data_IF_118508068889
#
_entry.id   IF_118508068889
#
_cell.length_a   1.000
_cell.length_b   1.000
_cell.length_c   1.000
_cell.angle_alpha   90.00
_cell.angle_beta   90.00
_cell.angle_gamma   90.00
#
_symmetry.space_group_name_H-M   'P 1'
#
loop_
_entity.id
_entity.type
_entity.pdbx_description
1 polymer ?
#
# COMPACT_ATOMS: atom_id res chain seq x y z
N UNK A 1 4.30 -23.95 17.37
CA UNK A 1 4.59 -22.36 17.71
C UNK A 1 4.30 -21.66 16.65
N UNK A 2 3.54 -19.98 16.89
CA UNK A 2 3.26 -19.50 15.54
C UNK A 2 4.06 -18.65 15.47
N UNK A 3 4.57 -18.23 14.42
CA UNK A 3 5.77 -17.28 14.01
C UNK A 3 5.49 -16.55 12.46
N UNK A 4 5.66 -15.38 13.11
CA UNK A 4 6.14 -14.19 12.28
C UNK A 4 7.22 -13.49 11.02
N UNK A 5 7.23 -13.90 10.45
CA UNK A 5 7.92 -13.23 9.72
C UNK A 5 7.90 -12.11 8.79
N UNK A 6 9.19 -11.29 9.41
CA UNK A 6 8.77 -9.84 10.04
C UNK A 6 9.74 -8.76 9.05
N UNK A 7 9.52 -7.96 7.98
CA UNK A 7 10.67 -6.82 7.70
C UNK A 7 10.29 -5.99 8.77
N UNK A 8 11.82 -5.53 9.06
CA UNK A 8 12.71 -4.62 9.93
C UNK A 8 12.04 -3.54 9.53
N UNK A 9 12.01 -2.21 9.77
CA UNK A 9 12.33 -1.18 9.15
C UNK A 9 13.54 -0.03 9.83
N UNK A 10 14.48 -0.88 8.70
CA UNK A 10 15.75 -0.41 9.07
C UNK A 10 16.41 -0.06 8.09
N UNK A 11 17.50 1.13 7.77
CA UNK A 11 17.88 1.46 6.61
C UNK A 11 19.15 0.63 6.56
N UNK A 12 19.58 -0.59 7.48
CA UNK A 12 20.27 -1.21 7.30
C UNK A 12 20.47 -2.45 6.11
N UNK A 13 20.97 -2.36 4.74
CA UNK A 13 21.34 -3.32 3.57
C UNK A 13 20.93 -4.95 4.34
N UNK A 14 21.98 -5.18 5.28
CA UNK A 14 21.73 -6.55 5.60
C UNK A 14 20.39 -6.93 6.27
N UNK A 15 19.85 -5.94 6.64
CA UNK A 15 18.56 -6.25 6.99
C UNK A 15 17.13 -6.44 6.54
N UNK A 16 17.64 -5.99 5.05
CA UNK A 16 16.70 -6.09 3.80
C UNK A 16 15.99 -7.78 3.82
N UNK A 17 15.73 -8.44 5.02
CA UNK A 17 15.46 -9.79 4.65
C UNK A 17 14.12 -10.16 5.86
N UNK A 18 13.16 -10.84 5.47
CA UNK A 18 12.34 -11.30 6.53
C UNK A 18 13.19 -12.26 8.21
N UNK A 19 13.01 -11.63 8.95
CA UNK A 19 13.41 -12.19 9.96
C UNK A 19 11.83 -12.69 11.09
N UNK A 20 12.42 -14.07 11.61
CA UNK A 20 11.68 -14.77 12.33
C UNK A 20 11.31 -14.36 13.66
N UNK A 21 10.09 -14.03 14.19
CA UNK A 21 9.79 -13.58 15.61
C UNK A 21 8.78 -14.82 16.08
N UNK A 22 8.94 -15.19 17.45
CA UNK A 22 7.64 -15.92 17.97
C UNK A 22 6.30 -15.09 18.15
N UNK A 23 5.27 -15.35 17.77
CA UNK A 23 3.94 -14.90 18.29
C UNK A 23 3.46 -15.17 19.99
N UNK A 24 3.72 -13.95 21.00
CA UNK A 24 2.92 -14.11 22.23
C UNK A 24 1.46 -15.15 21.99
N UNK A 25 0.76 -15.43 22.98
CA UNK A 25 -0.47 -16.09 23.26
C UNK A 25 -1.29 -14.74 23.06
N UNK A 26 -0.72 -13.67 23.76
CA UNK A 26 -1.52 -12.54 23.71
C UNK A 26 -2.07 -11.47 23.07
N UNK A 27 -1.21 -11.81 22.02
CA UNK A 27 -0.79 -11.52 20.54
C UNK A 27 -1.77 -12.04 19.68
N UNK A 28 -1.71 -12.86 19.44
CA UNK A 28 -2.08 -14.03 18.86
C UNK A 28 -3.28 -13.58 17.87
N UNK A 29 -4.34 -12.95 18.23
CA UNK A 29 -5.82 -12.33 17.51
C UNK A 29 -5.58 -11.40 17.17
N UNK A 30 -4.80 -10.11 17.44
CA UNK A 30 -4.55 -8.80 17.06
C UNK A 30 -3.50 -9.03 15.67
N UNK A 31 -2.19 -9.96 15.52
CA UNK A 31 -1.68 -10.21 14.69
C UNK A 31 -1.54 -10.18 13.20
N UNK A 32 -2.20 -9.92 12.28
CA UNK A 32 -2.63 -10.27 10.93
C UNK A 32 -1.24 -10.41 10.05
N UNK A 33 -1.61 -10.98 8.75
CA UNK A 33 -0.71 -10.62 7.67
C UNK A 33 -1.00 -9.24 7.02
N UNK A 34 0.70 -9.00 6.80
CA UNK A 34 0.33 -6.75 5.96
C UNK A 34 0.43 -6.12 7.28
N UNK A 35 0.35 -6.28 8.46
CA UNK A 35 -0.43 -5.24 9.68
C UNK A 35 1.07 -5.09 10.37
N UNK A 36 1.31 -4.05 10.90
CA UNK A 36 2.34 -3.46 11.55
C UNK A 36 2.75 -3.83 13.10
N UNK A 37 3.72 -4.24 13.38
CA UNK A 37 4.57 -4.88 14.76
C UNK A 37 6.01 -4.11 15.37
N UNK A 38 6.09 -3.97 16.44
CA UNK A 38 6.97 -3.97 17.22
C UNK A 38 7.73 -5.02 17.86
N UNK A 39 9.20 -5.27 17.16
CA UNK A 39 9.71 -6.29 17.80
C UNK A 39 11.37 -5.89 18.31
N UNK A 40 11.79 -6.69 18.97
CA UNK A 40 13.23 -5.97 19.08
C UNK A 40 14.19 -6.62 18.06
N UNK A 41 15.21 -5.86 18.02
CA UNK A 41 16.45 -5.87 17.17
C UNK A 41 17.72 -5.95 17.77
N UNK A 42 18.50 -7.27 17.41
CA UNK A 42 19.66 -7.24 17.87
C UNK A 42 20.00 -7.66 19.53
N UNK A 43 21.11 -7.60 19.78
CA UNK A 43 21.91 -8.14 21.37
C UNK A 43 21.29 -7.00 22.00
N UNK A 44 20.88 -5.88 21.88
CA UNK A 44 20.20 -5.04 22.82
C UNK A 44 18.92 -4.82 23.08
N UNK A 45 18.15 -5.54 22.66
CA UNK A 45 16.86 -5.66 22.15
C UNK A 45 15.95 -4.09 22.18
N UNK A 46 16.59 -3.61 21.01
CA UNK A 46 16.22 -1.90 20.26
C UNK A 46 15.00 -2.57 19.94
N UNK A 47 13.74 -1.88 19.95
CA UNK A 47 12.86 -1.88 19.66
C UNK A 47 12.86 -0.97 18.60
N UNK A 48 12.31 -1.98 17.21
CA UNK A 48 11.85 -1.42 15.99
C UNK A 48 10.43 -1.87 15.47
N UNK A 49 10.14 -0.77 14.35
CA UNK A 49 8.60 -1.17 13.73
C UNK A 49 9.29 -2.00 12.76
N UNK A 50 8.42 -2.74 12.02
CA UNK A 50 8.51 -3.70 10.92
C UNK A 50 6.49 -3.97 10.66
N UNK A 51 6.62 -4.77 9.30
CA UNK A 51 5.68 -5.36 9.01
C UNK A 51 5.69 -6.72 9.11
N UNK A 52 4.24 -7.89 9.03
CA UNK A 52 4.48 -9.25 8.99
C UNK A 52 4.35 -9.60 7.86
N UNK A 53 5.01 -9.64 7.26
CA UNK A 53 4.61 -9.96 5.65
C UNK A 53 4.24 -11.46 5.77
N UNK A 54 4.74 -12.89 6.43
CA UNK A 54 4.21 -13.50 6.33
C UNK A 54 3.91 -14.56 7.80
N UNK A 55 2.45 -15.49 8.10
CA UNK A 55 2.63 -16.22 9.17
C UNK A 55 3.07 -17.52 8.76
N UNK A 56 3.86 -18.44 9.49
CA UNK A 56 3.96 -19.82 9.93
C UNK A 56 4.10 -20.68 10.87
N UNK A 57 3.92 -21.57 10.87
CA UNK A 57 3.90 -22.52 12.06
C UNK A 57 4.92 -22.87 12.64
N UNK A 58 6.52 -22.60 11.71
CA UNK A 58 7.62 -23.15 12.18
C UNK A 58 8.64 -22.24 11.44
N UNK A 59 9.75 -22.03 12.59
CA UNK A 59 10.85 -21.25 12.41
C UNK A 59 11.87 -22.19 11.62
N UNK A 60 12.74 -21.46 10.15
CA UNK A 60 13.38 -21.74 9.64
C UNK A 60 15.08 -21.99 10.37
N UNK A 61 15.14 -21.17 10.75
CA UNK A 61 16.11 -20.73 11.70
C UNK A 61 16.74 -21.59 12.71
N UNK A 62 16.11 -22.38 13.40
CA UNK A 62 16.69 -23.46 14.14
C UNK A 62 17.18 -22.96 15.86
N UNK A 63 16.73 -21.73 15.89
CA UNK A 63 17.01 -20.51 17.32
C UNK A 63 16.14 -20.58 17.95
N UNK A 64 16.35 -20.32 19.09
CA UNK A 64 15.04 -19.60 20.02
C UNK A 64 14.67 -18.25 19.49
N UNK A 65 13.71 -18.19 19.14
CA UNK A 65 13.22 -16.56 18.87
C UNK A 65 12.78 -15.96 19.95
N UNK A 66 13.24 -14.70 19.06
CA UNK A 66 12.55 -13.44 20.52
C UNK A 66 11.09 -12.73 20.23
N UNK A 67 10.50 -12.64 20.83
CA UNK A 67 8.92 -12.64 20.80
C UNK A 67 8.26 -11.40 20.59
N UNK A 68 7.38 -10.91 19.83
CA UNK A 68 7.15 -9.43 18.98
C UNK A 68 6.54 -9.11 20.90
N UNK A 69 6.84 -7.72 20.37
CA UNK A 69 6.91 -6.87 21.54
C UNK A 69 5.32 -6.23 21.66
N UNK A 70 4.78 -5.82 20.40
CA UNK A 70 3.37 -4.87 20.75
C UNK A 70 3.39 -5.30 19.27
N UNK A 71 1.60 -4.94 18.72
CA UNK A 71 0.96 -4.70 17.29
C UNK A 71 0.91 -3.21 17.82
N UNK A 72 1.30 -2.74 16.90
CA UNK A 72 0.95 -1.30 16.72
C UNK A 72 -0.16 -0.93 15.36
N UNK A 73 -0.94 -1.98 14.61
CA UNK A 73 -2.08 -2.13 14.18
C UNK A 73 -2.45 -3.05 13.67
N UNK A 74 -4.19 -3.43 13.23
CA UNK A 74 -4.20 -4.88 13.10
C UNK A 74 -4.64 -4.87 11.48
N UNK A 75 -4.79 -3.33 10.92
CA UNK A 75 -4.63 -2.99 9.26
C UNK A 75 -3.50 -4.26 8.53
N UNK A 76 -3.98 -4.51 7.78
CA UNK A 76 -3.22 -5.16 7.06
C UNK A 76 -3.10 -4.42 5.27
N UNK A 77 -2.41 -3.37 5.95
CA UNK A 77 -1.73 -2.49 5.01
C UNK A 77 -0.36 -2.82 3.69
N UNK A 78 -0.06 -4.08 4.39
CA UNK A 78 1.04 -4.49 3.05
C UNK A 78 0.08 -5.73 2.68
N UNK A 79 -0.48 -5.74 1.55
CA UNK A 79 -1.18 -6.84 0.67
C UNK A 79 -0.06 -7.70 0.30
N UNK A 80 -0.53 -8.67 -0.47
CA UNK A 80 0.65 -10.02 -0.84
C UNK A 80 1.21 -9.16 -1.84
N UNK A 81 0.40 -9.13 -2.49
CA UNK A 81 0.42 -8.24 -4.06
C UNK A 81 1.57 -6.81 -4.14
N UNK A 82 1.19 -6.01 -2.84
CA UNK A 82 2.17 -4.84 -3.21
C UNK A 82 3.22 -4.92 -2.29
N UNK A 83 4.04 -6.16 -1.60
CA UNK A 83 4.85 -7.41 -1.25
C UNK A 83 5.24 -7.64 -2.15
N UNK A 84 4.85 -8.66 -3.39
CA UNK A 84 5.82 -9.14 -4.55
C UNK A 84 6.19 -7.28 -5.02
N UNK A 85 5.28 -6.58 -5.26
CA UNK A 85 5.80 -5.30 -6.17
C UNK A 85 7.25 -4.63 -5.34
N UNK A 86 6.68 -4.33 -4.14
CA UNK A 86 7.55 -3.87 -3.29
C UNK A 86 8.93 -4.74 -3.28
N UNK A 87 9.46 -6.41 -3.77
CA UNK A 87 10.29 -6.64 -3.67
C UNK A 87 11.06 -6.65 -5.03
N UNK A 88 10.09 -6.63 -5.61
CA UNK A 88 10.70 -7.08 -8.03
C UNK A 88 11.12 -5.25 -8.07
N UNK A 89 10.86 -4.25 -7.35
CA UNK A 89 11.11 -2.82 -7.12
C UNK A 89 12.69 -2.78 -6.63
N UNK A 90 12.49 -3.08 -5.22
CA UNK A 90 13.74 -2.87 -4.75
C UNK A 90 15.15 -3.37 -5.24
N UNK A 91 14.54 -5.05 -5.67
CA UNK A 91 15.66 -5.69 -6.66
C UNK A 91 16.27 -4.92 -7.99
N UNK A 92 15.39 -4.35 -8.57
CA UNK A 92 15.55 -4.30 -9.94
C UNK A 92 16.72 -2.59 -9.75
N UNK A 93 16.21 -1.93 -8.41
CA UNK A 93 16.63 -0.57 -8.20
C UNK A 93 17.96 -0.62 -7.05
N UNK A 94 18.97 -2.01 -6.77
CA UNK A 94 19.52 -2.12 -5.71
C UNK A 94 19.29 -1.24 -4.47
N UNK A 95 17.87 -1.01 -3.78
CA UNK A 95 17.34 -0.23 -2.92
C UNK A 95 16.88 -1.57 -2.02
N UNK A 96 16.47 -1.27 -0.63
CA UNK A 96 15.67 -2.10 0.57
C UNK A 96 14.44 -2.35 0.29
N UNK A 97 13.70 -3.46 0.74
CA UNK A 97 12.12 -3.36 0.50
C UNK A 97 11.70 -2.37 1.60
N UNK A 98 12.33 -2.20 2.86
CA UNK A 98 12.09 -1.41 3.87
C UNK A 98 11.80 0.42 3.04
N UNK A 99 12.73 0.99 2.45
CA UNK A 99 12.87 2.19 1.56
C UNK A 99 11.63 2.47 0.81
N UNK A 100 11.45 1.05 -0.33
CA UNK A 100 10.16 1.09 -0.99
C UNK A 100 8.65 1.23 -0.16
N UNK A 101 8.99 0.31 0.90
CA UNK A 101 7.90 0.42 1.98
C UNK A 101 7.10 1.78 2.26
N UNK A 102 8.39 2.08 2.95
CA UNK A 102 8.21 3.90 3.44
C UNK A 102 7.23 5.07 2.31
N UNK A 103 7.79 4.61 1.18
CA UNK A 103 7.34 5.39 0.31
C UNK A 103 5.72 5.08 -0.43
N UNK A 104 5.68 3.80 -0.24
CA UNK A 104 4.26 3.17 -0.95
C UNK A 104 3.25 2.83 0.02
N UNK A 105 3.70 2.80 1.14
CA UNK A 105 2.92 2.75 2.19
C UNK A 105 2.84 4.13 3.39
N UNK A 106 1.50 4.99 2.89
CA UNK A 106 1.66 6.03 3.95
C UNK A 106 2.56 6.46 5.27
N UNK A 107 2.54 7.17 6.24
CA UNK A 107 2.65 7.49 7.60
C UNK A 107 1.57 7.13 8.44
N UNK A 108 1.35 6.41 9.05
CA UNK A 108 0.40 5.56 10.02
C UNK A 108 -0.38 6.48 11.02
N UNK A 109 -1.74 6.90 10.48
CA UNK A 109 -2.39 7.50 11.37
C UNK A 109 -3.26 6.57 12.64
N UNK A 110 -3.22 6.49 13.70
CA UNK A 110 -4.17 5.91 14.45
C UNK A 110 -5.11 6.43 14.90
N UNK A 111 -5.50 7.66 14.84
CA UNK A 111 -7.17 8.05 14.65
C UNK A 111 -7.40 8.05 13.59
N UNK A 112 -7.40 7.80 12.25
CA UNK A 112 -7.92 7.24 11.17
C UNK A 112 -8.01 5.91 11.18
N UNK A 113 -7.18 5.17 11.52
CA UNK A 113 -7.46 3.33 11.07
C UNK A 113 -8.72 3.09 12.28
N UNK A 114 -8.91 3.63 13.35
CA UNK A 114 -10.20 3.55 14.06
C UNK A 114 -11.41 3.78 13.84
N UNK A 115 -11.33 4.32 12.44
CA UNK A 115 -12.77 4.58 11.40
C UNK A 115 -13.12 3.86 10.16
N UNK A 116 -11.75 2.81 10.31
CA UNK A 116 -11.99 1.80 8.80
C UNK A 116 -11.96 0.52 9.61
N UNK A 117 -13.10 0.30 9.62
CA UNK A 117 -13.28 -1.31 9.11
C UNK A 117 -12.82 -2.11 7.64
N UNK A 118 -11.36 -2.53 8.02
CA UNK A 118 -10.44 -3.61 6.86
C UNK A 118 -11.40 -4.95 7.29
N UNK A 119 -12.21 -5.53 6.80
CA UNK A 119 -11.84 -7.26 6.87
C UNK A 119 -10.88 -7.37 5.92
N UNK A 120 -9.97 -8.77 6.24
CA UNK A 120 -8.86 -8.83 5.33
C UNK A 120 -10.11 -9.34 3.91
N UNK A 121 -9.81 -8.43 2.80
CA UNK A 121 -10.66 -8.94 1.18
C UNK A 121 -9.42 -10.15 0.93
N UNK A 122 -10.38 -11.11 0.74
CA UNK A 122 -9.67 -12.73 0.25
C UNK A 122 -8.93 -12.04 -1.04
N UNK A 123 -7.84 -11.67 -1.24
CA UNK A 123 -6.98 -11.66 -2.14
C UNK A 123 -8.03 -11.87 -3.56
N UNK A 124 -8.70 -10.59 -4.44
CA UNK A 124 -9.34 -10.36 -5.39
C UNK A 124 -7.78 -10.80 -6.30
N UNK A 125 -7.47 -11.56 -6.94
CA UNK A 125 -7.05 -12.18 -7.86
C UNK A 125 -6.88 -11.45 -9.39
N UNK A 126 -6.37 -10.39 -9.50
CA UNK A 126 -6.97 -9.74 -10.77
C UNK A 126 -7.08 -10.47 -12.28
N UNK A 127 -8.26 -10.40 -12.51
CA UNK A 127 -8.46 -11.00 -13.69
C UNK A 127 -7.32 -10.73 -14.46
N UNK A 128 -6.68 -11.17 -15.46
CA UNK A 128 -5.80 -11.32 -16.07
C UNK A 128 -6.46 -10.32 -17.18
N UNK A 129 -6.02 -8.43 -16.83
CA UNK A 129 -6.57 -7.65 -17.52
C UNK A 129 -5.70 -7.48 -18.66
N UNK A 130 -6.19 -7.25 -19.82
CA UNK A 130 -5.00 -6.23 -21.46
C UNK A 130 -4.80 -5.29 -20.14
N UNK A 131 -3.50 -5.02 -19.99
CA UNK A 131 -2.81 -3.71 -19.84
C UNK A 131 -3.69 -2.65 -21.19
N UNK A 132 -4.41 -2.02 -21.23
CA UNK A 132 -4.44 -1.26 -22.21
C UNK A 132 -3.69 0.06 -21.78
N UNK A 133 -3.14 0.57 -22.20
CA UNK A 133 -2.33 1.31 -21.80
C UNK A 133 -2.75 2.36 -23.18
N UNK A 134 -3.25 3.76 -22.83
CA UNK A 134 -3.97 4.57 -23.72
C UNK A 134 -2.89 5.71 -23.85
N UNK A 135 -1.91 5.85 -25.07
CA UNK A 135 -1.28 7.37 -24.45
C UNK A 135 -2.23 8.20 -25.03
N UNK A 136 -3.09 9.33 -24.55
CA UNK A 136 -3.32 10.30 -25.10
C UNK A 136 -2.58 11.19 -26.01
N UNK A 137 -2.66 11.03 -27.30
CA UNK A 137 -1.95 11.98 -28.00
C UNK A 137 -1.77 13.25 -27.30
N UNK A 138 -0.54 14.31 -27.61
CA UNK A 138 -0.45 15.83 -27.07
C UNK A 138 -1.24 16.62 -28.21
N UNK A 139 -2.48 16.04 -28.67
CA UNK A 139 -3.45 16.87 -29.55
C UNK A 139 -4.01 17.96 -28.45
N UNK A 140 -3.81 18.67 -27.86
CA UNK A 140 -4.23 19.76 -27.09
C UNK A 140 -4.73 20.90 -27.81
N UNK A 141 -6.06 20.72 -28.21
CA UNK A 141 -7.21 22.12 -28.56
C UNK A 141 -7.35 23.00 -27.50
N UNK A 142 -7.20 23.85 -27.37
CA UNK A 142 -7.27 24.84 -26.54
C UNK A 142 -8.29 25.62 -27.76
N UNK A 143 -9.27 25.15 -26.95
CA UNK A 143 -10.09 26.21 -27.56
C UNK A 143 -10.32 27.78 -26.44
N UNK A 144 -10.64 28.72 -26.59
CA UNK A 144 -10.79 30.28 -25.85
C UNK A 144 -11.96 30.21 -24.83
N UNK A 145 -12.79 29.06 -24.85
CA UNK A 145 -13.80 29.53 -24.12
C UNK A 145 -14.49 27.42 -23.35
N UNK A 146 -13.37 27.82 -21.91
CA UNK A 146 -13.98 26.37 -21.07
C UNK A 146 -13.76 25.18 -21.91
N UNK A 147 -12.23 24.78 -21.84
CA UNK A 147 -11.66 23.63 -23.09
C UNK A 147 -11.74 22.55 -22.12
N UNK A 148 -13.18 22.15 -22.11
CA UNK A 148 -13.31 20.29 -22.20
C UNK A 148 -11.74 19.93 -23.03
N UNK A 149 -11.25 19.36 -22.38
CA UNK A 149 -9.70 18.76 -23.44
C UNK A 149 -10.48 17.07 -23.72
N UNK A 150 -10.96 17.31 -25.03
CA UNK A 150 -11.63 15.80 -25.48
C UNK A 150 -10.52 14.58 -24.93
N UNK A 151 -9.24 14.62 -24.68
CA UNK A 151 -8.53 13.51 -23.94
C UNK A 151 -9.36 12.83 -22.50
N UNK A 152 -9.73 14.23 -21.84
CA UNK A 152 -10.55 13.77 -20.55
C UNK A 152 -11.83 13.23 -20.24
N UNK A 153 -12.71 13.62 -21.30
CA UNK A 153 -13.96 12.90 -21.76
C UNK A 153 -13.72 11.58 -22.21
N UNK A 154 -12.74 10.96 -22.75
CA UNK A 154 -12.11 9.58 -23.26
C UNK A 154 -11.78 8.64 -22.52
N UNK A 155 -10.78 9.41 -21.30
CA UNK A 155 -10.20 8.81 -19.90
C UNK A 155 -11.61 8.35 -19.40
N UNK A 156 -12.51 9.18 -18.83
CA UNK A 156 -13.54 9.09 -17.98
C UNK A 156 -14.47 7.83 -18.83
N UNK A 157 -14.56 7.59 -20.24
CA UNK A 157 -15.33 6.96 -20.45
C UNK A 157 -14.54 5.90 -20.60
N UNK A 158 -13.74 5.49 -20.59
CA UNK A 158 -12.67 4.24 -20.46
C UNK A 158 -12.89 3.90 -18.61
N UNK A 159 -13.02 4.54 -17.53
CA UNK A 159 -12.91 4.44 -16.59
C UNK A 159 -14.19 3.76 -16.33
N UNK A 160 -15.33 4.04 -17.16
CA UNK A 160 -16.68 3.88 -16.69
C UNK A 160 -17.24 2.46 -16.87
N UNK A 161 -16.66 2.46 -18.50
CA UNK A 161 -16.44 1.20 -19.35
C UNK A 161 -15.65 -0.22 -18.26
N UNK A 162 -15.07 0.44 -17.55
CA UNK A 162 -13.79 -0.81 -17.33
C UNK A 162 -14.40 -1.36 -16.00
N UNK A 163 -14.29 -2.79 -16.78
CA UNK A 163 -14.87 -4.05 -15.30
C UNK A 163 -14.04 -4.06 -14.16
N UNK A 164 -13.15 -3.07 -13.75
CA UNK A 164 -12.25 -3.62 -12.82
C UNK A 164 -12.00 -2.04 -12.28
N UNK A 165 -11.03 -1.80 -10.76
CA UNK A 165 -10.47 -0.59 -10.75
C UNK A 165 -9.39 0.10 -11.31
N UNK A 166 -9.56 1.32 -11.82
CA UNK A 166 -8.76 1.68 -12.51
C UNK A 166 -7.34 2.64 -11.95
N UNK A 167 -6.48 2.78 -12.41
CA UNK A 167 -5.42 4.08 -11.95
C UNK A 167 -5.20 4.78 -13.48
N UNK A 168 -5.56 6.35 -13.08
CA UNK A 168 -5.31 7.34 -14.26
C UNK A 168 -4.07 8.32 -13.35
N UNK A 169 -2.64 8.24 -14.39
CA UNK A 169 -1.85 8.85 -13.84
C UNK A 169 -1.56 10.34 -14.94
N UNK A 170 -1.65 11.41 -14.44
CA UNK A 170 -2.23 12.84 -14.82
C UNK A 170 -0.70 13.64 -14.80
N UNK A 171 0.13 14.71 -15.45
CA UNK A 171 1.25 15.17 -15.44
C UNK A 171 1.41 16.33 -13.83
N UNK A 172 0.26 16.99 -13.87
CA UNK A 172 -0.04 17.83 -13.29
C UNK A 172 -1.09 18.22 -12.13
N UNK A 173 -1.15 18.95 -11.31
CA UNK A 173 -2.52 19.22 -10.71
C UNK A 173 -3.86 20.02 -11.46
N UNK A 174 -3.19 20.80 -12.32
CA UNK A 174 -4.57 21.23 -13.55
C UNK A 174 -5.28 20.07 -14.26
N UNK A 175 -4.66 19.10 -14.38
CA UNK A 175 -4.91 17.75 -15.35
C UNK A 175 -5.58 17.31 -14.21
N UNK A 176 -5.54 16.95 -13.00
CA UNK A 176 -5.62 16.17 -12.48
C UNK A 176 -7.43 17.05 -11.79
N UNK A 177 -7.71 18.13 -11.89
CA UNK A 177 -8.50 18.96 -11.82
C UNK A 177 -9.61 18.50 -12.80
N UNK A 178 -9.46 19.10 -13.75
CA UNK A 178 -9.60 18.24 -14.90
C UNK A 178 -10.76 17.27 -15.27
N UNK A 179 -9.85 16.19 -15.09
CA UNK A 179 -10.09 14.96 -14.59
C UNK A 179 -11.05 14.51 -13.87
N UNK A 180 -11.14 14.76 -12.37
CA UNK A 180 -11.62 14.66 -11.50
C UNK A 180 -13.32 15.40 -11.41
N UNK A 181 -13.69 16.82 -12.45
CA UNK A 181 -14.58 16.95 -13.05
C UNK A 181 -14.88 16.09 -14.06
N UNK A 182 -14.28 15.34 -14.93
CA UNK A 182 -14.61 14.02 -15.70
C UNK A 182 -15.56 13.50 -15.21
N UNK A 183 -15.26 12.71 -13.90
CA UNK A 183 -15.11 11.78 -13.15
C UNK A 183 -16.28 11.86 -11.55
N UNK A 184 -16.79 13.23 -12.08
CA UNK A 184 -17.74 13.51 -10.84
C UNK A 184 -18.69 12.55 -10.36
N UNK A 185 -19.13 11.93 -11.63
CA UNK A 185 -20.20 10.94 -11.60
C UNK A 185 -19.55 9.28 -11.24
N UNK A 186 -18.27 9.19 -11.21
CA UNK A 186 -17.64 8.30 -10.69
C UNK A 186 -16.74 8.14 -9.36
N UNK A 187 -17.14 7.20 -8.18
CA UNK A 187 -16.05 7.19 -7.05
C UNK A 187 -15.32 6.80 -7.08
N UNK A 188 -13.98 7.77 -6.61
CA UNK A 188 -12.65 7.91 -7.11
C UNK A 188 -11.75 8.21 -5.67
N UNK A 189 -10.50 7.90 -5.91
CA UNK A 189 -9.50 8.49 -4.58
C UNK A 189 -8.59 9.57 -5.33
N UNK A 190 -8.23 10.80 -5.42
CA UNK A 190 -7.34 11.50 -5.53
C UNK A 190 -6.15 11.60 -5.34
N UNK A 191 -5.25 11.20 -5.40
CA UNK A 191 -3.83 10.77 -4.98
C UNK A 191 -2.43 12.04 -5.25
N UNK A 192 -2.30 12.79 -4.72
CA UNK A 192 -1.68 14.28 -5.02
C UNK A 192 -0.83 14.48 -4.07
N UNK A 193 0.14 15.44 -3.89
CA UNK A 193 1.39 16.10 -2.94
C UNK A 193 0.50 16.61 -1.74
N UNK A 194 -0.54 17.48 -2.01
CA UNK A 194 -1.49 18.00 -1.23
C UNK A 194 -2.23 17.54 -0.27
N UNK A 195 -2.86 17.93 0.95
CA UNK A 195 -3.23 17.19 1.92
C UNK A 195 -2.07 16.62 3.62
N UNK A 196 -2.83 16.68 4.84
CA UNK A 196 -2.05 16.49 5.82
C UNK A 196 -1.89 14.56 5.36
N UNK A 197 -0.60 14.12 6.16
CA UNK A 197 -0.45 12.69 6.23
C UNK A 197 -1.78 11.73 6.80
N UNK A 198 -2.48 12.55 8.02
CA UNK A 198 -3.81 11.91 8.05
C UNK A 198 -4.60 11.80 7.34
N UNK A 199 -5.17 12.50 5.76
CA UNK A 199 -5.72 12.55 4.82
C UNK A 199 -4.88 11.21 3.74
N UNK A 200 -3.89 11.42 3.62
CA UNK A 200 -2.83 10.59 3.12
C UNK A 200 -3.12 9.37 3.24
N UNK A 201 -3.22 8.70 4.62
CA UNK A 201 -3.46 7.80 5.23
C UNK A 201 -5.14 7.09 4.83
N UNK A 202 -5.64 8.14 5.38
CA UNK A 202 -7.09 7.66 4.75
C UNK A 202 -7.26 7.20 3.59
N UNK A 203 -6.77 8.07 2.19
CA UNK A 203 -6.98 7.77 1.24
C UNK A 203 -6.59 6.39 0.71
N UNK A 204 -5.49 5.88 1.28
CA UNK A 204 -5.04 4.80 1.31
C UNK A 204 -5.89 3.60 1.81
N UNK A 205 -6.33 3.88 3.01
CA UNK A 205 -7.13 3.13 3.53
C UNK A 205 -8.46 2.96 2.68
N UNK A 206 -8.72 3.29 2.36
CA UNK A 206 -10.30 3.38 1.30
C UNK A 206 -9.70 2.49 -0.22
N UNK A 207 -8.89 2.96 -0.45
CA UNK A 207 -8.53 2.31 -1.65
C UNK A 207 -8.23 0.63 -1.22
N UNK A 208 -7.69 0.59 -0.44
CA UNK A 208 -7.09 -1.02 0.31
C UNK A 208 -8.68 -1.68 0.89
N UNK A 209 -9.52 -0.60 1.37
CA UNK A 209 -10.92 -1.41 1.58
C UNK A 209 -12.06 -1.62 0.60
N UNK A 210 -11.33 -0.75 -1.08
CA UNK A 210 -12.19 -0.96 -1.76
C UNK A 210 -13.76 -0.08 -1.52
N UNK A 211 -14.10 1.09 -1.11
CA UNK A 211 -14.51 2.01 -0.60
C UNK A 211 -14.27 3.46 -1.61
N UNK A 212 -13.67 3.33 -2.85
CA UNK A 212 -13.54 4.25 -3.74
C UNK A 212 -13.43 3.72 -5.33
#
# INVERSE_FOLDING_TARGET
>A
MRVARVLVESPIPRLDRLLDYAIPERLAADIVQGGRVRVPLGRGSRLVDGFVIELATESKQGVVLADIDSVLGSMPVVTPSLWKHVRAVSERNAGSAADVLRIAVPKRAVRVEKSFDISPRNDVTPAPGTKKVVALGSGVVSKPTGATLRGFAEVAELVRNSEGGSIVVVPDWRDLELLGRALDDVEHVVWDSSGTPSERYARYLSVLAGTS
#
